data_IF_259212658126
#
_entry.id   IF_259212658126
#
_cell.length_a   1.000
_cell.length_b   1.000
_cell.length_c   1.000
_cell.angle_alpha   90.00
_cell.angle_beta   90.00
_cell.angle_gamma   90.00
#
_symmetry.space_group_name_H-M   'P 1'
#
loop_
_entity.id
_entity.type
_entity.pdbx_description
1 polymer ?
#
# COMPACT_ATOMS: atom_id res chain seq x y z
N UNK A 1 -12.55 9.76 12.14
CA UNK A 1 -11.63 10.20 10.90
C UNK A 1 -11.29 8.70 9.85
N UNK A 2 -11.23 8.81 8.62
CA UNK A 2 -11.62 7.45 8.00
C UNK A 2 -10.23 7.38 6.82
N UNK A 3 -9.34 6.18 7.50
CA UNK A 3 -8.49 5.95 7.20
C UNK A 3 -8.57 5.45 5.70
N UNK A 4 -7.48 5.93 4.67
CA UNK A 4 -8.02 5.39 2.62
C UNK A 4 -6.83 4.56 2.90
N UNK A 5 -7.47 3.22 2.50
CA UNK A 5 -6.15 2.19 1.76
C UNK A 5 -6.54 2.07 0.64
N UNK A 6 -5.06 1.73 0.04
CA UNK A 6 -4.69 1.73 -1.26
C UNK A 6 -3.95 0.55 -1.70
N UNK A 7 -4.57 -0.25 -2.02
CA UNK A 7 -3.77 -1.76 -2.49
C UNK A 7 -3.20 -1.70 -3.92
N UNK A 8 -2.22 -2.40 -4.17
CA UNK A 8 -1.57 -2.02 -5.23
C UNK A 8 -1.04 -3.27 -5.54
N UNK A 9 -1.39 -3.94 -6.80
CA UNK A 9 -0.96 -5.18 -7.39
C UNK A 9 -1.35 -5.95 -8.49
N UNK A 10 -0.37 -6.31 -9.05
CA UNK A 10 -1.05 -6.86 -10.59
C UNK A 10 -2.20 -8.07 -10.75
N UNK A 11 -2.49 -8.74 -9.69
CA UNK A 11 -3.04 -9.72 -9.62
C UNK A 11 -4.45 -9.84 -9.04
N UNK A 12 -5.71 -9.51 -9.96
CA UNK A 12 -7.25 -9.53 -9.75
C UNK A 12 -7.53 -9.89 -8.90
N UNK A 13 -6.81 -11.05 -8.73
CA UNK A 13 -7.37 -12.39 -7.72
C UNK A 13 -6.62 -11.80 -6.13
N UNK A 14 -5.93 -11.49 -6.14
CA UNK A 14 -5.21 -10.63 -4.47
C UNK A 14 -6.44 -9.60 -4.15
N UNK A 15 -6.48 -8.82 -5.17
CA UNK A 15 -7.57 -7.59 -4.81
C UNK A 15 -8.76 -8.28 -4.23
N UNK A 16 -9.35 -9.47 -5.14
CA UNK A 16 -10.57 -10.06 -4.41
C UNK A 16 -10.47 -10.54 -3.00
N UNK A 17 -9.57 -11.06 -2.90
CA UNK A 17 -9.49 -12.06 -1.64
C UNK A 17 -9.27 -11.06 -0.37
N UNK A 18 -8.26 -9.98 -0.77
CA UNK A 18 -8.43 -9.03 0.48
C UNK A 18 -9.80 -8.15 0.37
N UNK A 19 -10.09 -7.66 -0.58
CA UNK A 19 -11.76 -6.57 -0.75
C UNK A 19 -13.00 -7.69 0.05
N UNK A 20 -12.47 -9.54 0.45
CA UNK A 20 -13.37 -9.87 0.48
C UNK A 20 -13.29 -10.04 2.64
N UNK A 21 -12.24 -10.10 2.85
CA UNK A 21 -11.50 -10.18 3.94
C UNK A 21 -12.10 -8.74 4.62
N UNK A 22 -11.83 -7.45 3.71
CA UNK A 22 -12.24 -6.66 4.35
C UNK A 22 -13.59 -6.04 4.95
N UNK A 23 -14.17 -6.74 3.79
CA UNK A 23 -15.93 -6.45 3.65
C UNK A 23 -16.47 -7.55 5.13
N UNK A 24 -15.97 -8.74 5.45
CA UNK A 24 -16.10 -9.82 6.19
C UNK A 24 -16.08 -9.11 7.46
N UNK A 25 -15.22 -8.74 7.29
CA UNK A 25 -14.61 -7.89 9.29
C UNK A 25 -14.72 -6.30 9.43
N UNK A 26 -15.15 -6.03 7.65
CA UNK A 26 -15.80 -4.53 8.15
C UNK A 26 -15.26 -3.49 8.70
N UNK A 27 -13.60 -3.30 7.61
CA UNK A 27 -12.27 -3.05 7.98
C UNK A 27 -11.92 -2.13 6.61
N UNK A 28 -11.53 -0.67 6.63
CA UNK A 28 -11.40 0.14 5.61
C UNK A 28 -12.59 0.05 4.64
N UNK A 29 -13.33 0.80 4.95
CA UNK A 29 -14.65 0.81 4.15
C UNK A 29 -14.55 1.44 2.67
N UNK A 30 -13.16 2.25 2.22
CA UNK A 30 -13.13 3.29 1.51
C UNK A 30 -11.76 2.76 0.78
N UNK A 31 -11.22 1.21 0.65
CA UNK A 31 -10.26 0.57 0.47
C UNK A 31 -10.31 1.11 -1.17
N UNK A 32 -9.38 1.26 -1.98
CA UNK A 32 -9.16 1.52 -3.70
C UNK A 32 -7.86 0.36 -3.72
N UNK A 33 -8.33 0.15 -5.16
CA UNK A 33 -7.51 -1.27 -5.57
C UNK A 33 -6.86 -0.21 -6.93
N UNK A 34 -5.66 -0.73 -7.34
CA UNK A 34 -4.87 -0.81 -8.50
C UNK A 34 -4.36 -1.53 -8.65
N UNK A 35 -4.29 -1.81 -10.29
CA UNK A 35 -3.75 -3.12 -10.82
C UNK A 35 -2.23 -2.63 -11.51
N UNK A 36 -1.80 -1.30 -11.22
CA UNK A 36 -0.47 -0.98 -12.02
C UNK A 36 -0.36 0.45 -11.25
N UNK A 37 0.95 -0.01 -10.96
CA UNK A 37 1.85 0.99 -10.23
C UNK A 37 2.24 2.15 -10.81
N UNK A 38 2.10 2.38 -12.19
CA UNK A 38 2.96 3.41 -12.74
C UNK A 38 1.59 4.40 -12.83
N UNK A 39 0.58 4.10 -13.64
CA UNK A 39 -1.12 4.53 -13.06
C UNK A 39 -0.95 4.93 -11.80
N UNK A 40 -0.94 4.92 -11.05
CA UNK A 40 -1.27 4.93 -9.54
C UNK A 40 -0.03 6.09 -9.10
N UNK A 41 1.55 6.26 -9.65
CA UNK A 41 1.84 7.76 -9.62
C UNK A 41 1.58 8.66 -9.99
N UNK A 42 1.10 8.63 -11.32
CA UNK A 42 0.61 9.34 -12.20
C UNK A 42 -0.42 10.21 -11.10
N UNK A 43 -1.54 9.21 -11.13
CA UNK A 43 -2.81 9.69 -10.02
C UNK A 43 -2.01 10.42 -8.86
N UNK A 44 -1.52 10.20 -8.23
CA UNK A 44 -0.98 10.57 -7.03
C UNK A 44 -0.43 11.96 -7.06
N UNK A 45 0.30 11.80 -8.52
CA UNK A 45 1.15 13.67 -8.96
C UNK A 45 -0.11 14.59 -8.83
N UNK A 46 -1.15 14.26 -9.71
CA UNK A 46 -1.91 15.06 -10.08
C UNK A 46 -3.04 15.37 -9.04
N UNK A 47 -3.32 14.83 -7.75
CA UNK A 47 -3.69 14.62 -6.47
C UNK A 47 -2.96 15.25 -5.27
N UNK A 48 -1.73 15.40 -5.62
CA UNK A 48 -1.12 15.63 -4.88
C UNK A 48 -1.03 16.90 -3.45
N UNK A 49 -2.16 17.69 -4.17
CA UNK A 49 -2.92 18.91 -3.12
C UNK A 49 -4.09 18.65 -2.92
N UNK A 50 -4.34 17.34 -2.90
CA UNK A 50 -6.09 17.23 -2.27
C UNK A 50 -5.93 15.94 -1.48
N UNK A 51 -5.47 16.18 -0.10
CA UNK A 51 -5.21 15.19 1.01
C UNK A 51 -6.27 14.26 1.11
N UNK A 52 -7.47 14.68 0.83
CA UNK A 52 -9.01 13.24 0.46
C UNK A 52 -8.65 12.56 -0.27
N UNK A 53 -7.68 12.97 -1.80
CA UNK A 53 -7.86 11.78 -2.42
C UNK A 53 -6.39 10.83 -2.58
N UNK A 54 -5.64 11.55 -1.61
CA UNK A 54 -4.62 10.56 -1.16
C UNK A 54 -4.70 9.80 0.18
N UNK A 55 -3.61 7.98 -0.14
CA UNK A 55 -3.88 7.33 0.61
C UNK A 55 -3.51 7.75 1.93
N UNK A 56 -3.77 6.92 2.82
CA UNK A 56 -3.45 6.86 4.53
C UNK A 56 -2.48 5.55 4.49
N UNK A 57 -2.52 4.22 4.26
CA UNK A 57 -1.86 3.36 3.91
C UNK A 57 -1.63 2.27 2.47
N UNK A 58 -0.98 2.41 2.08
CA UNK A 58 -0.50 1.24 0.94
C UNK A 58 -0.04 -0.09 1.37
N UNK A 59 -0.58 -0.84 0.75
CA UNK A 59 -0.19 -2.18 0.48
C UNK A 59 0.33 -2.45 -1.18
N UNK A 60 1.31 -2.67 -1.29
CA UNK A 60 2.01 -2.59 -2.19
C UNK A 60 2.85 -4.38 -2.72
N UNK A 61 2.91 -4.41 -3.47
CA UNK A 61 3.48 -5.96 -3.96
C UNK A 61 4.84 -5.25 -4.97
N UNK A 62 5.61 -6.01 -4.85
CA UNK A 62 6.91 -6.07 -5.54
C UNK A 62 7.35 -6.66 -6.58
N UNK A 63 6.57 -7.58 -6.59
CA UNK A 63 6.73 -8.56 -7.91
C UNK A 63 5.91 -8.33 -9.18
N UNK A 64 5.64 -6.47 -9.64
CA UNK A 64 5.09 -6.41 -10.39
C UNK A 64 5.71 -6.28 -12.26
N UNK A 65 5.59 -7.02 -12.88
CA UNK A 65 6.60 -7.56 -13.95
C UNK A 65 6.93 -5.86 -14.94
N UNK A 66 5.63 -4.96 -14.94
CA UNK A 66 6.13 -3.91 -16.06
C UNK A 66 6.45 -2.92 -15.68
N UNK A 67 5.91 -2.84 -14.02
CA UNK A 67 6.47 -1.45 -12.65
C UNK A 67 6.50 -2.31 -11.81
N UNK A 68 7.77 -2.71 -11.06
CA UNK A 68 8.34 -3.19 -10.13
C UNK A 68 7.31 -2.27 -8.82
N UNK A 69 7.62 -2.92 -7.64
CA UNK A 69 7.16 -2.33 -6.63
C UNK A 69 8.38 -1.14 -6.19
N UNK A 70 9.30 -1.72 -6.41
CA UNK A 70 10.72 -1.18 -6.43
C UNK A 70 10.83 0.08 -7.20
N UNK A 71 10.46 0.37 -8.49
CA UNK A 71 10.33 1.43 -9.13
C UNK A 71 8.80 2.26 -8.87
N UNK A 72 8.40 1.79 -7.94
CA UNK A 72 7.14 2.52 -7.59
C UNK A 72 7.51 3.14 -6.11
N UNK A 73 8.22 2.55 -5.61
CA UNK A 73 9.28 3.55 -4.33
C UNK A 73 9.36 4.31 -4.70
N UNK A 74 10.82 4.04 -5.65
CA UNK A 74 11.52 5.17 -5.91
C UNK A 74 10.85 6.24 -6.32
N UNK A 75 10.04 6.76 -7.32
CA UNK A 75 9.24 6.97 -7.59
C UNK A 75 8.34 7.75 -6.77
N UNK A 76 7.79 7.31 -5.96
CA UNK A 76 6.74 7.76 -4.79
C UNK A 76 7.89 8.28 -3.80
N UNK A 77 9.19 8.07 -3.48
CA UNK A 77 10.09 8.97 -2.38
C UNK A 77 10.10 10.29 -2.92
N UNK A 78 10.32 10.46 -4.50
CA UNK A 78 9.95 12.07 -5.13
C UNK A 78 9.09 12.73 -4.56
N UNK A 79 7.88 12.34 -4.71
CA UNK A 79 6.98 12.59 -4.47
C UNK A 79 6.47 13.09 -2.71
N UNK A 80 7.02 12.58 -2.13
CA UNK A 80 7.04 12.61 -0.47
C UNK A 80 6.95 14.02 0.18
N UNK A 81 7.92 14.80 -0.42
CA UNK A 81 7.56 16.46 0.10
C UNK A 81 6.81 17.31 -0.11
N UNK A 82 5.77 16.58 -1.57
CA UNK A 82 4.77 17.49 -1.88
C UNK A 82 3.49 17.54 -0.98
N UNK A 83 3.60 15.75 -0.13
CA UNK A 83 2.22 15.52 0.53
C UNK A 83 1.95 16.20 1.80
N UNK A 84 1.10 16.72 1.99
CA UNK A 84 0.75 17.20 3.12
C UNK A 84 -0.07 16.08 4.20
N UNK A 85 0.41 15.03 4.36
CA UNK A 85 0.35 13.95 5.64
C UNK A 85 1.18 13.29 5.25
N UNK A 86 1.48 12.33 6.18
CA UNK A 86 2.10 10.98 6.12
C UNK A 86 1.21 9.81 5.85
N UNK A 87 2.02 9.22 5.29
CA UNK A 87 1.55 8.05 4.51
C UNK A 87 2.50 6.60 4.87
N UNK A 88 1.67 6.13 4.98
CA UNK A 88 2.57 4.67 5.61
C UNK A 88 2.56 3.43 4.52
N UNK A 89 3.74 2.70 3.97
CA UNK A 89 3.65 1.60 2.94
C UNK A 89 4.15 0.30 3.27
N UNK A 90 3.28 -0.85 2.77
CA UNK A 90 3.57 -1.96 3.98
C UNK A 90 4.01 -2.90 2.48
N UNK A 91 4.85 -3.56 2.26
CA UNK A 91 5.34 -3.88 1.33
C UNK A 91 4.99 -5.47 1.47
N UNK A 92 4.15 -6.18 0.25
CA UNK A 92 3.25 -7.18 0.47
C UNK A 92 4.01 -8.41 -0.68
N UNK A 93 4.70 -9.60 -0.10
CA UNK A 93 5.05 -10.11 -1.00
C UNK A 93 5.23 -11.87 -0.40
N UNK A 94 5.06 -12.55 -1.64
CA UNK A 94 4.52 -13.75 -1.59
C UNK A 94 6.34 -14.98 -1.15
N UNK A 95 7.39 -14.22 -1.58
CA UNK A 95 8.77 -14.76 -0.74
C UNK A 95 9.52 -13.67 -0.20
N UNK A 96 9.80 -14.11 1.23
CA UNK A 96 10.47 -13.03 1.65
C UNK A 96 11.80 -13.27 1.80
N UNK A 97 12.69 -12.51 1.12
CA UNK A 97 14.35 -12.33 0.96
C UNK A 97 14.95 -11.45 2.14
N UNK A 98 16.14 -11.69 2.93
CA UNK A 98 16.26 -10.89 3.96
C UNK A 98 17.12 -9.69 3.11
N UNK A 99 17.11 -9.99 1.59
CA UNK A 99 18.01 -8.88 1.00
C UNK A 99 17.19 -7.38 0.52
N UNK A 100 15.76 -7.85 0.14
CA UNK A 100 14.45 -7.03 -0.21
C UNK A 100 14.35 -6.13 1.17
N UNK A 101 14.26 -7.25 2.50
CA UNK A 101 13.72 -6.08 3.62
C UNK A 101 14.87 -5.33 3.67
N UNK A 102 16.45 -5.96 3.89
CA UNK A 102 17.22 -4.68 4.22
C UNK A 102 17.08 -3.18 3.28
N UNK A 103 16.92 -3.94 1.84
CA UNK A 103 16.50 -2.64 0.43
C UNK A 103 15.71 -1.81 0.81
N UNK A 104 14.07 -2.60 1.31
CA UNK A 104 13.04 -1.51 2.13
C UNK A 104 13.32 -0.60 3.13
N UNK A 105 14.32 -0.44 3.76
CA UNK A 105 14.87 0.13 5.03
C UNK A 105 15.41 1.85 4.20
N UNK A 106 15.91 1.65 3.46
CA UNK A 106 16.42 2.91 2.91
C UNK A 106 14.91 3.54 3.06
N UNK A 107 13.74 3.49 3.11
CA UNK A 107 12.76 4.21 2.72
C UNK A 107 12.19 4.10 3.89
N UNK A 108 12.06 5.58 4.98
CA UNK A 108 11.39 5.47 5.94
C UNK A 108 9.96 5.67 6.05
N UNK A 109 9.22 5.90 5.19
CA UNK A 109 7.35 5.67 5.14
C UNK A 109 7.14 3.94 4.95
N UNK A 110 8.41 3.35 4.42
CA UNK A 110 7.78 1.77 4.46
C UNK A 110 8.15 1.54 6.32
N UNK A 111 6.66 0.70 6.38
CA UNK A 111 6.90 0.33 8.10
C UNK A 111 6.55 -1.27 8.27
N UNK A 112 6.51 -2.04 7.07
CA UNK A 112 6.41 -3.33 7.51
C UNK A 112 6.98 -4.12 6.00
N UNK A 113 7.06 -5.35 6.40
CA UNK A 113 7.44 -6.13 5.13
C UNK A 113 6.80 -7.54 5.80
N UNK A 114 4.99 -7.73 4.64
CA UNK A 114 3.99 -8.71 5.05
C UNK A 114 4.40 -9.87 4.07
N UNK A 115 4.38 -11.09 4.16
CA UNK A 115 4.13 -12.29 3.82
C UNK A 115 2.80 -12.66 3.25
N UNK A 116 2.57 -12.93 1.81
CA UNK A 116 0.82 -13.37 1.83
C UNK A 116 0.83 -14.98 2.06
N UNK A 117 -0.30 -15.36 2.44
CA UNK A 117 -1.52 -14.42 2.48
C UNK A 117 -1.90 -13.63 3.64
N UNK A 118 -2.82 -12.61 3.03
CA UNK A 118 -3.04 -11.88 4.25
C UNK A 118 -3.83 -12.58 5.52
N UNK A 119 -3.20 -11.71 6.83
CA UNK A 119 -4.02 -12.68 7.73
C UNK A 119 -4.89 -11.57 8.82
N UNK A 120 -6.15 -12.16 9.00
CA UNK A 120 -7.12 -10.94 9.37
C UNK A 120 -6.78 -10.54 10.83
N UNK A 121 -5.41 -11.07 11.78
CA UNK A 121 -4.90 -10.31 13.01
C UNK A 121 -4.14 -9.07 12.43
N UNK A 122 -3.66 -9.23 11.36
CA UNK A 122 -2.61 -7.75 10.76
C UNK A 122 -3.78 -6.86 10.48
N UNK A 123 -4.58 -7.53 9.53
CA UNK A 123 -5.36 -6.27 9.07
C UNK A 123 -6.21 -5.53 10.05
N UNK A 124 -6.60 -6.62 11.37
CA UNK A 124 -7.37 -5.46 12.42
C UNK A 124 -6.60 -5.43 12.86
N UNK A 125 -5.37 -5.33 13.01
CA UNK A 125 -4.47 -4.30 13.95
C UNK A 125 -4.41 -2.72 13.20
N UNK A 126 -3.78 -3.15 11.98
CA UNK A 126 -3.39 -1.96 11.06
C UNK A 126 -4.70 -1.24 11.39
N UNK A 127 -5.70 -1.69 10.95
CA UNK A 127 -7.28 -0.85 11.08
C UNK A 127 -7.26 -0.26 12.44
N UNK A 128 -7.19 -0.71 13.25
CA UNK A 128 -7.27 -0.03 14.82
C UNK A 128 -6.53 0.97 15.49
N UNK A 129 -5.00 0.81 14.63
CA UNK A 129 -4.10 1.75 14.43
C UNK A 129 -5.18 2.98 14.22
N UNK A 130 -5.75 2.99 13.02
CA UNK A 130 -5.79 4.16 12.14
C UNK A 130 -7.33 4.74 12.60
N UNK A 131 -8.03 4.24 13.51
CA UNK A 131 -9.17 3.94 14.16
C UNK A 131 -9.31 5.04 15.33
N UNK A 132 -8.47 5.14 15.89
CA UNK A 132 -8.63 6.11 17.09
C UNK A 132 -8.09 7.40 16.84
#
# INVERSE_FOLDING_TARGET
MMCRLLMIDDNPIEHFIVQRMLDTYKLFPNAVHSLDGKSTIQSLKENINQSDQIPDVIFLDLNMPEFSGWEFLKHFNNLIPGFNKEIEVHIVSSSIDPRDILKSKKYSFVKSFISKPFKKQMLEDLFLKWSN
#
